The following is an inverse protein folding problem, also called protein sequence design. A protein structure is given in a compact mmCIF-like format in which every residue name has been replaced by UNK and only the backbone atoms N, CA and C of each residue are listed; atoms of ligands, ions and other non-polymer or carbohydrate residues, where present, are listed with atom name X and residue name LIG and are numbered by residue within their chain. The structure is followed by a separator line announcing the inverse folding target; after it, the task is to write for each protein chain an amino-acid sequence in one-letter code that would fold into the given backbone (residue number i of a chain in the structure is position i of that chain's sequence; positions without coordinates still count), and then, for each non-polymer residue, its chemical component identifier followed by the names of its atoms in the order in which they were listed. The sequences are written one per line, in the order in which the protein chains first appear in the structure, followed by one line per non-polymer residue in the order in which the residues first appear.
data_IF_717997079773
#
_entry.id   IF_717997079773
#
_cell.length_a   1.000
_cell.length_b   1.000
_cell.length_c   1.000
_cell.angle_alpha   90.00
_cell.angle_beta   90.00
_cell.angle_gamma   90.00
#
_symmetry.space_group_name_H-M   'P 1'
#
loop_
_entity.id
_entity.type
_entity.pdbx_description
1 polymer ?
#
# COMPACT_ATOMS: atom_id res chain seq x y z
N UNK A 1 3.15 -14.58 -9.87
CA UNK A 1 2.51 -13.68 -10.76
C UNK A 1 1.52 -13.03 -9.61
N UNK A 2 1.32 -13.66 -8.40
CA UNK A 2 0.39 -12.94 -7.28
C UNK A 2 1.31 -11.69 -6.84
N UNK A 3 2.44 -11.92 -6.74
CA UNK A 3 3.03 -11.18 -5.78
C UNK A 3 3.21 -9.52 -5.68
N UNK A 4 2.75 -8.91 -4.49
CA UNK A 4 2.71 -7.58 -4.61
C UNK A 4 3.18 -6.42 -5.65
N UNK A 5 4.86 -6.71 -5.28
CA UNK A 5 5.73 -6.21 -5.90
C UNK A 5 5.81 -6.43 -7.04
N UNK A 6 4.84 -7.66 -7.70
CA UNK A 6 5.30 -8.09 -9.52
C UNK A 6 3.85 -7.30 -9.81
N UNK A 7 3.09 -6.66 -9.43
CA UNK A 7 1.94 -6.09 -9.88
C UNK A 7 2.04 -5.17 -11.14
N UNK A 8 3.08 -4.08 -10.93
CA UNK A 8 2.92 -3.13 -12.01
C UNK A 8 3.66 -3.98 -13.16
N UNK A 9 4.08 -4.92 -13.25
CA UNK A 9 4.86 -5.66 -14.58
C UNK A 9 3.61 -6.57 -14.59
N UNK A 10 2.87 -7.36 -14.32
CA UNK A 10 1.27 -8.06 -14.73
C UNK A 10 0.46 -6.91 -15.15
N UNK A 11 0.58 -5.54 -14.65
CA UNK A 11 -0.61 -4.64 -15.38
C UNK A 11 0.01 -4.15 -16.40
N UNK A 12 1.26 -3.97 -16.72
CA UNK A 12 1.97 -3.69 -18.04
C UNK A 12 1.59 -4.90 -19.14
N UNK A 13 1.65 -6.07 -18.84
CA UNK A 13 1.75 -7.32 -19.55
C UNK A 13 0.14 -7.33 -19.56
N UNK A 14 -0.92 -7.46 -19.14
CA UNK A 14 -2.14 -7.03 -19.23
C UNK A 14 -2.61 -5.70 -20.43
N UNK A 15 -1.97 -4.41 -20.18
CA UNK A 15 -2.25 -3.71 -21.14
C UNK A 15 -1.32 -4.11 -22.43
N UNK A 16 -0.36 -4.38 -22.65
CA UNK A 16 -0.12 -5.04 -23.79
C UNK A 16 -1.05 -5.97 -24.39
N UNK A 17 -1.52 -7.21 -23.99
CA UNK A 17 -2.29 -7.66 -24.43
C UNK A 17 -3.65 -7.39 -24.86
N UNK A 18 -4.37 -6.20 -24.30
CA UNK A 18 -5.38 -4.93 -24.38
C UNK A 18 -4.70 -4.62 -25.65
N UNK A 19 -3.65 -3.65 -25.82
CA UNK A 19 -3.32 -2.88 -26.90
C UNK A 19 -3.52 -3.93 -28.69
N UNK A 20 -3.23 -5.18 -28.10
CA UNK A 20 -3.03 -6.41 -29.48
C UNK A 20 -4.42 -6.70 -29.63
N UNK A 21 -5.50 -6.13 -28.72
CA UNK A 21 -6.88 -6.69 -29.10
C UNK A 21 -7.52 -5.29 -30.02
N UNK A 22 -7.04 -4.55 -29.84
CA UNK A 22 -7.18 -2.99 -29.98
C UNK A 22 -6.41 -2.98 -31.90
N UNK A 23 -5.42 -3.52 -31.97
CA UNK A 23 -4.83 -3.34 -33.18
C UNK A 23 -5.14 -2.79 -34.71
N UNK A 24 -6.48 -3.67 -34.41
CA UNK A 24 -7.13 -3.54 -36.06
C UNK A 24 -7.90 -2.19 -36.35
N UNK A 25 -8.30 -1.21 -35.16
CA UNK A 25 -8.95 -0.38 -34.81
C UNK A 25 -7.98 1.18 -34.75
N UNK A 26 -7.00 0.75 -34.00
CA UNK A 26 -5.97 1.94 -33.84
C UNK A 26 -4.65 1.68 -34.37
N UNK A 27 -3.96 3.02 -34.81
CA UNK A 27 -2.44 2.61 -35.21
C UNK A 27 -1.92 2.06 -34.21
N UNK A 28 -1.07 1.53 -34.51
CA UNK A 28 0.18 0.54 -33.72
C UNK A 28 1.22 1.49 -32.83
N UNK A 29 1.62 2.35 -33.71
CA UNK A 29 2.47 3.59 -32.86
C UNK A 29 1.84 3.85 -31.92
N UNK A 30 0.38 5.03 -31.81
CA UNK A 30 -0.70 5.29 -31.22
C UNK A 30 -0.95 4.17 -29.84
N UNK A 31 -0.96 2.86 -30.08
CA UNK A 31 -1.02 1.68 -29.14
C UNK A 31 0.80 1.80 -28.09
N UNK A 32 1.82 2.02 -28.88
CA UNK A 32 3.41 2.13 -28.34
C UNK A 32 3.06 2.91 -27.33
N UNK A 33 2.63 4.23 -27.87
CA UNK A 33 2.88 5.34 -27.17
C UNK A 33 2.28 5.76 -25.97
N UNK A 34 1.07 5.14 -25.96
CA UNK A 34 0.11 4.77 -24.58
C UNK A 34 1.04 3.84 -23.54
N UNK A 35 1.78 2.96 -24.00
CA UNK A 35 2.19 1.27 -23.10
C UNK A 35 3.49 2.25 -23.00
N UNK A 36 4.28 2.54 -23.61
CA UNK A 36 5.56 3.57 -22.84
C UNK A 36 5.23 4.85 -22.09
N UNK A 37 4.15 5.60 -22.14
CA UNK A 37 3.54 6.72 -21.04
C UNK A 37 3.05 5.65 -19.67
N UNK A 38 3.46 4.38 -19.43
CA UNK A 38 2.44 3.92 -18.32
C UNK A 38 3.76 3.69 -16.96
N UNK A 39 5.16 3.28 -17.68
CA UNK A 39 6.03 3.44 -16.42
C UNK A 39 6.24 4.83 -16.03
N UNK A 40 6.23 5.92 -16.55
CA UNK A 40 6.34 7.39 -16.16
C UNK A 40 5.45 7.34 -15.35
N UNK A 41 3.79 7.29 -15.50
CA UNK A 41 2.84 7.70 -15.08
C UNK A 41 2.60 6.64 -13.75
N UNK A 42 2.92 5.75 -13.80
CA UNK A 42 3.69 4.87 -12.54
C UNK A 42 4.35 4.59 -11.35
N UNK A 43 5.55 5.56 -11.63
CA UNK A 43 6.54 5.63 -10.98
C UNK A 43 6.50 7.45 -10.20
N UNK A 44 6.04 8.32 -11.25
CA UNK A 44 5.21 9.55 -10.99
C UNK A 44 4.47 9.66 -9.48
N UNK A 45 3.16 8.51 -9.86
CA UNK A 45 2.12 8.51 -8.77
C UNK A 45 2.80 7.35 -7.48
N UNK A 46 3.49 6.86 -7.79
CA UNK A 46 3.83 6.31 -6.63
C UNK A 46 4.81 6.88 -5.85
N UNK A 47 5.54 7.29 -6.22
CA UNK A 47 6.41 8.49 -5.59
C UNK A 47 6.09 9.34 -4.49
N UNK A 48 4.60 10.10 -5.48
CA UNK A 48 3.71 11.29 -4.43
C UNK A 48 3.43 10.25 -3.56
N UNK A 49 2.28 9.06 -3.86
CA UNK A 49 2.40 8.39 -2.61
C UNK A 49 2.86 8.44 -1.34
N UNK A 50 3.81 7.78 -1.77
CA UNK A 50 4.85 7.26 -0.60
C UNK A 50 5.43 8.45 -0.04
N UNK A 51 5.50 9.75 -1.01
CA UNK A 51 5.83 11.03 0.29
C UNK A 51 4.56 11.10 0.96
N UNK A 52 3.31 11.24 0.56
CA UNK A 52 2.49 11.62 1.35
C UNK A 52 2.16 10.87 2.49
N UNK A 53 2.15 9.64 2.25
CA UNK A 53 2.22 8.19 3.11
C UNK A 53 3.34 8.72 4.55
N UNK A 54 5.27 9.21 3.96
CA UNK A 54 5.86 9.74 5.21
C UNK A 54 5.31 11.37 5.75
N UNK A 55 4.63 11.50 5.30
CA UNK A 55 3.70 13.09 5.81
C UNK A 55 5.13 14.27 5.22
N UNK A 56 5.58 13.74 4.18
CA UNK A 56 6.18 14.93 3.52
C UNK A 56 5.40 15.60 1.99
N UNK A 57 5.41 16.88 2.25
CA UNK A 57 4.49 18.25 1.87
C UNK A 57 4.98 18.34 0.69
N UNK A 58 6.45 18.83 0.65
CA UNK A 58 7.41 19.02 -0.72
C UNK A 58 7.81 17.89 -1.26
N UNK A 59 8.87 17.93 -2.58
CA UNK A 59 10.07 17.12 -2.93
C UNK A 59 11.46 17.57 -2.81
N UNK A 60 11.73 16.14 -1.95
CA UNK A 60 13.51 16.58 -1.81
C UNK A 60 14.08 15.26 -2.52
N UNK A 61 15.53 15.80 -3.09
CA UNK A 61 16.46 14.74 -3.59
C UNK A 61 16.30 13.69 -2.80
N UNK A 62 16.69 13.80 -1.79
CA UNK A 62 16.84 12.81 -0.38
C UNK A 62 15.55 12.08 -0.15
N UNK A 63 14.64 12.42 -0.55
CA UNK A 63 13.49 11.12 -0.66
C UNK A 63 12.84 9.99 -0.99
N UNK A 64 13.69 9.91 -1.90
CA UNK A 64 13.63 8.87 -2.55
C UNK A 64 15.14 7.81 -1.72
N UNK A 65 15.98 8.11 -1.31
CA UNK A 65 17.00 7.42 -0.50
C UNK A 65 16.42 7.20 0.92
N UNK A 66 15.79 8.01 1.18
CA UNK A 66 14.92 7.64 2.77
C UNK A 66 13.97 6.80 2.99
N UNK A 67 13.60 6.71 1.57
CA UNK A 67 12.11 5.61 1.36
C UNK A 67 13.14 4.35 1.54
N UNK A 68 13.95 4.59 0.03
CA UNK A 68 14.39 2.94 0.05
C UNK A 68 15.08 2.34 0.97
N UNK A 69 16.01 3.14 2.13
CA UNK A 69 16.26 2.66 3.28
C UNK A 69 15.23 1.82 4.01
N UNK A 70 14.41 2.90 4.21
CA UNK A 70 12.78 2.22 4.94
C UNK A 70 12.68 1.05 4.90
N UNK A 71 12.39 0.25 3.43
CA UNK A 71 11.85 -0.64 2.86
C UNK A 71 13.26 -1.70 2.72
N UNK A 72 14.40 -1.07 2.86
CA UNK A 72 15.53 -2.08 3.35
C UNK A 72 15.47 -2.39 4.92
N UNK A 73 15.21 -1.53 5.97
CA UNK A 73 15.26 -2.32 6.88
C UNK A 73 13.87 -2.55 7.57
N UNK A 74 12.85 -2.35 6.75
CA UNK A 74 11.75 -3.45 6.80
C UNK A 74 12.05 -4.91 6.87
N UNK A 75 12.88 -4.72 5.44
CA UNK A 75 12.82 -6.22 4.75
C UNK A 75 14.08 -7.35 5.68
N UNK A 76 14.27 -6.68 6.64
CA UNK A 76 15.49 -6.96 7.40
C UNK A 76 14.86 -7.56 8.74
N UNK A 77 15.34 -8.35 9.37
CA UNK A 77 14.80 -9.56 10.78
C UNK A 77 15.00 -8.20 12.02
N UNK A 78 14.15 -8.12 12.41
CA UNK A 78 13.67 -6.62 13.37
C UNK A 78 14.57 -6.60 14.07
N UNK A 79 15.85 -6.71 13.86
CA UNK A 79 17.12 -6.86 15.31
C UNK A 79 17.72 -5.58 15.13
N UNK A 80 17.50 -4.87 14.42
CA UNK A 80 18.86 -3.86 13.88
C UNK A 80 18.02 -2.43 14.52
N UNK A 81 17.73 -1.88 15.98
CA UNK A 81 17.30 -1.23 16.59
C UNK A 81 18.08 -0.09 15.96
N UNK A 82 19.49 -0.06 16.38
CA UNK A 82 19.74 0.91 15.73
C UNK A 82 20.23 1.92 14.33
N UNK A 83 19.85 1.25 13.31
CA UNK A 83 19.82 1.82 12.15
C UNK A 83 17.76 2.15 11.90
N UNK A 84 17.50 1.63 12.48
CA UNK A 84 16.17 2.36 12.64
C UNK A 84 15.76 3.92 13.06
N UNK A 85 16.59 3.63 14.46
CA UNK A 85 16.70 5.39 15.29
C UNK A 85 17.64 6.20 14.15
N UNK A 86 18.48 5.61 13.76
CA UNK A 86 19.28 6.36 12.61
C UNK A 86 18.49 6.85 11.78
N UNK A 87 17.44 6.01 10.92
CA UNK A 87 16.71 6.50 10.16
C UNK A 87 15.21 7.75 10.94
N UNK A 88 15.21 6.98 11.87
CA UNK A 88 13.87 7.92 12.63
C UNK A 88 14.67 9.89 12.46
N UNK A 89 16.08 9.75 13.06
CA UNK A 89 16.57 10.66 12.89
C UNK A 89 16.50 11.47 12.19
N UNK A 90 17.04 11.22 10.90
CA UNK A 90 17.07 11.83 9.48
C UNK A 90 16.02 11.81 8.90
N UNK A 91 14.65 11.04 9.13
CA UNK A 91 12.87 11.26 9.12
C UNK A 91 12.81 12.30 9.36
N UNK A 92 12.69 12.67 11.16
CA UNK A 92 11.96 13.73 11.47
C UNK A 92 13.10 15.46 11.31
N UNK A 93 14.49 15.29 10.55
CA UNK A 93 14.91 15.94 9.98
C UNK A 93 14.68 16.71 8.70
N UNK A 94 14.31 15.71 7.57
CA UNK A 94 13.55 15.90 6.50
C UNK A 94 12.01 16.26 6.84
N UNK A 95 10.90 16.32 7.77
CA UNK A 95 9.89 16.54 7.82
C UNK A 95 10.22 17.99 8.70
N UNK A 96 11.03 18.62 9.02
CA UNK A 96 11.49 20.07 9.76
C UNK A 96 11.72 20.64 8.27
N UNK A 97 12.01 20.20 7.20
CA UNK A 97 12.41 21.30 5.98
C UNK A 97 10.91 21.56 5.44
N UNK A 98 9.69 21.39 5.63
CA UNK A 98 8.32 21.31 4.99
C UNK A 98 7.84 22.58 6.37
N UNK A 99 8.01 23.50 5.83
CA UNK A 99 7.13 24.70 6.54
C UNK A 99 5.73 24.47 7.13
N UNK A 100 5.49 23.59 7.78
CA UNK A 100 3.42 22.73 7.85
C UNK A 100 3.37 22.95 9.42
N UNK A 101 2.48 23.02 9.63
CA UNK A 101 2.12 22.24 11.19
C UNK A 101 1.93 20.95 10.96
N UNK A 102 2.08 20.49 12.24
CA UNK A 102 2.12 18.86 12.55
C UNK A 102 0.46 18.39 12.39
N UNK A 103 -1.04 19.53 12.85
CA UNK A 103 -2.14 19.51 12.19
C UNK A 103 -2.14 19.00 10.70
N UNK A 104 -1.93 19.99 10.19
CA UNK A 104 -2.29 19.65 8.40
C UNK A 104 -1.16 18.31 8.25
N UNK A 105 0.41 18.07 8.62
CA UNK A 105 0.75 16.99 8.04
C UNK A 105 -0.03 15.46 8.76
N UNK A 106 -0.69 15.49 9.88
CA UNK A 106 -1.39 14.42 10.06
C UNK A 106 -2.56 14.17 9.93
N UNK A 107 -3.21 14.84 9.12
CA UNK A 107 -4.23 14.94 7.84
C UNK A 107 -3.87 14.38 6.90
N UNK A 108 -2.74 14.67 6.04
CA UNK A 108 -2.75 14.66 5.07
C UNK A 108 -2.13 13.08 5.30
N UNK A 109 -1.58 12.47 6.11
CA UNK A 109 -1.30 11.33 6.79
C UNK A 109 -2.45 10.28 6.56
N UNK A 110 -3.50 10.59 7.55
CA UNK A 110 -4.63 10.45 7.48
C UNK A 110 -5.19 9.60 6.35
N UNK A 111 -5.33 11.27 5.69
CA UNK A 111 -5.70 10.75 4.51
C UNK A 111 -5.23 9.45 3.78
N UNK A 112 -4.23 9.53 3.26
CA UNK A 112 -3.33 8.42 2.58
C UNK A 112 -3.03 7.28 3.10
N UNK A 113 -3.12 7.11 4.18
CA UNK A 113 -2.59 5.85 5.44
C UNK A 113 -3.86 5.33 5.31
N UNK A 114 -4.30 4.13 5.03
CA UNK A 114 -5.30 3.76 5.92
C UNK A 114 -5.61 2.95 7.69
N UNK A 115 -6.28 3.59 8.16
CA UNK A 115 -6.60 2.80 9.46
C UNK A 115 -6.62 0.99 9.58
N UNK A 116 -7.49 0.85 8.69
CA UNK A 116 -7.98 -0.41 8.57
C UNK A 116 -7.71 -0.91 7.24
N UNK A 117 -7.00 -1.78 6.80
CA UNK A 117 -6.14 -3.10 6.23
C UNK A 117 -6.80 -4.07 5.77
N UNK A 118 -7.68 -4.91 5.13
CA UNK A 118 -8.17 -6.68 4.99
C UNK A 118 -7.05 -6.95 5.38
N UNK A 119 -6.53 -7.64 6.70
CA UNK A 119 -5.53 -8.92 7.09
C UNK A 119 -6.27 -10.33 6.47
N UNK A 120 -5.41 -11.29 6.44
CA UNK A 120 -6.07 -12.37 5.94
C UNK A 120 -6.57 -13.30 7.27
N UNK A 121 -6.28 -12.83 8.90
CA UNK A 121 -6.47 -13.61 9.27
C UNK A 121 -8.38 -12.95 9.86
N UNK A 122 -8.56 -11.50 9.49
CA UNK A 122 -9.92 -10.70 9.68
C UNK A 122 -10.74 -11.56 8.58
N UNK A 123 -10.29 -11.78 7.52
CA UNK A 123 -11.23 -12.50 6.16
C UNK A 123 -11.21 -14.03 6.93
N UNK A 124 -10.42 -14.55 7.33
CA UNK A 124 -10.63 -15.67 8.03
C UNK A 124 -11.41 -16.12 9.34
N UNK A 125 -11.51 -15.21 10.30
CA UNK A 125 -12.73 -14.70 11.09
C UNK A 125 -14.19 -14.89 10.26
N UNK A 126 -14.09 -13.81 9.48
CA UNK A 126 -15.26 -13.78 9.13
C UNK A 126 -15.72 -14.81 8.06
N UNK A 127 -15.15 -15.77 7.31
CA UNK A 127 -15.36 -16.43 6.63
C UNK A 127 -15.59 -17.91 7.64
N UNK A 128 -15.40 -18.14 8.81
CA UNK A 128 -15.24 -18.98 9.94
C UNK A 128 -16.77 -18.78 10.84
N UNK A 129 -17.18 -17.60 10.88
CA UNK A 129 -18.32 -16.87 10.99
C UNK A 129 -19.57 -17.80 10.29
N UNK A 130 -19.27 -16.92 9.15
CA UNK A 130 -20.17 -17.03 8.14
C UNK A 130 -20.47 -18.58 7.57
N UNK A 131 -19.45 -19.83 7.93
CA UNK A 131 -19.68 -21.13 7.73
C UNK A 131 -20.63 -21.75 8.47
N UNK A 132 -21.21 -21.23 10.13
CA UNK A 132 -21.63 -21.25 11.05
C UNK A 132 -22.86 -21.10 10.78
N UNK A 133 -23.20 -19.97 10.10
CA UNK A 133 -24.40 -19.89 9.56
C UNK A 133 -24.77 -18.19 10.16
N UNK A 134 -23.29 -17.46 10.56
CA UNK A 134 -23.60 -15.77 11.23
C UNK A 134 -22.68 -15.29 10.42
N UNK A 135 -23.35 -14.18 9.76
CA UNK A 135 -23.18 -12.95 9.08
C UNK A 135 -22.52 -11.62 9.91
N UNK A 136 -22.76 -11.76 11.01
CA UNK A 136 -22.40 -10.83 11.70
C UNK A 136 -21.18 -9.87 11.33
N UNK A 137 -20.44 -10.88 11.65
CA UNK A 137 -18.50 -10.78 11.47
C UNK A 137 -18.67 -10.42 9.92
N UNK A 138 -19.32 -10.50 8.82
CA UNK A 138 -18.56 -10.56 8.07
C UNK A 138 -19.45 -9.23 7.26
N UNK A 139 -20.55 -8.73 7.49
CA UNK A 139 -21.27 -7.23 7.70
C UNK A 139 -20.00 -6.19 8.46
N UNK A 140 -20.14 -6.36 9.33
CA UNK A 140 -19.37 -5.83 9.94
C UNK A 140 -17.93 -5.13 9.43
N UNK A 141 -16.90 -6.14 8.87
CA UNK A 141 -16.02 -6.24 8.31
C UNK A 141 -15.90 -5.14 6.95
N UNK A 142 -17.40 -5.80 6.16
CA UNK A 142 -17.49 -5.40 5.60
C UNK A 142 -17.70 -3.62 5.29
N UNK A 143 -18.21 -3.23 6.33
CA UNK A 143 -18.91 -1.57 6.61
C UNK A 143 -17.45 -0.64 7.22
N UNK A 144 -16.32 -1.36 7.69
CA UNK A 144 -15.51 -1.16 7.84
C UNK A 144 -14.11 -0.73 6.86
N UNK A 145 -14.43 -1.72 6.24
CA UNK A 145 -13.62 -1.53 5.14
C UNK A 145 -14.32 -0.60 3.91
N UNK A 146 -15.22 -0.30 3.57
CA UNK A 146 -16.09 1.13 3.33
C UNK A 146 -15.39 2.28 3.49
N UNK A 147 -14.95 2.60 4.50
CA UNK A 147 -14.43 3.54 5.30
C UNK A 147 -13.21 3.23 5.92
N UNK A 148 -12.46 3.04 5.15
CA UNK A 148 -11.27 2.26 5.84
C UNK A 148 -9.83 3.35 6.47
N UNK A 149 -10.37 4.73 6.67
CA UNK A 149 -9.29 6.06 5.98
C UNK A 149 -9.91 6.41 7.43
N UNK A 150 -11.00 6.12 8.36
CA UNK A 150 -11.83 6.77 9.26
C UNK A 150 -11.01 5.84 10.46
N UNK A 151 -10.96 7.09 11.46
CA UNK A 151 -9.93 6.71 12.92
C UNK A 151 -11.03 5.60 13.41
N UNK A 152 -10.64 4.68 14.06
CA UNK A 152 -10.91 3.54 14.83
C UNK A 152 -10.28 3.18 16.04
N UNK A 153 -11.04 2.54 17.08
CA UNK A 153 -10.37 2.24 18.14
C UNK A 153 -11.17 0.55 18.46
N UNK A 154 -11.40 -0.28 17.19
CA UNK A 154 -11.81 -1.45 17.27
C UNK A 154 -10.69 -2.93 17.20
N UNK A 155 -11.71 -3.98 17.16
CA UNK A 155 -11.05 -5.26 17.46
C UNK A 155 -9.99 -5.72 15.63
N UNK A 156 -10.39 -4.68 14.77
CA UNK A 156 -10.22 -4.86 13.52
C UNK A 156 -8.59 -4.67 13.17
N UNK A 157 -8.42 -3.62 14.08
CA UNK A 157 -7.22 -2.55 13.85
C UNK A 157 -6.08 -2.83 15.05
N UNK A 158 -6.39 -4.17 15.96
CA UNK A 158 -5.77 -4.34 16.44
C UNK A 158 -4.15 -5.44 16.28
N UNK A 159 -3.62 -6.25 17.14
CA UNK A 159 -2.61 -7.05 16.75
C UNK A 159 -3.33 -8.13 15.99
N UNK A 160 -2.72 -9.13 15.09
CA UNK A 160 -2.80 -10.38 14.64
C UNK A 160 -2.77 -11.55 16.28
N UNK A 161 -3.87 -12.61 16.36
CA UNK A 161 -3.38 -13.66 17.05
C UNK A 161 -2.41 -13.82 16.86
N UNK A 162 -2.09 -15.40 17.50
CA UNK A 162 -0.78 -15.87 17.37
C UNK A 162 -1.00 -17.24 15.91
N UNK A 163 -2.42 -17.48 15.82
CA UNK A 163 -2.73 -18.01 15.17
C UNK A 163 -2.69 -17.54 13.64
N UNK A 164 -3.26 -16.38 13.59
CA UNK A 164 -3.28 -15.11 12.47
C UNK A 164 -2.30 -15.05 12.07
N UNK A 165 -0.73 -14.66 12.82
CA UNK A 165 0.48 -14.46 11.94
C UNK A 165 1.12 -15.50 11.36
N UNK A 166 0.70 -17.01 11.26
CA UNK A 166 1.03 -18.19 10.24
C UNK A 166 -0.01 -18.23 9.32
N UNK A 167 -1.15 -17.03 9.05
CA UNK A 167 -1.97 -17.99 8.02
C UNK A 167 -1.42 -18.05 6.84
N UNK A 168 -1.65 -19.03 6.14
CA UNK A 168 -1.22 -19.25 4.66
C UNK A 168 -2.93 -19.13 3.84
N UNK A 169 -2.62 -18.16 3.21
CA UNK A 169 -4.26 -18.08 1.89
C UNK A 169 -3.67 -18.62 0.59
N UNK A 170 -3.85 -20.00 0.54
CA UNK A 170 -3.58 -20.61 -0.51
C UNK A 170 -4.84 -19.96 -2.00
N UNK A 171 -4.50 -19.53 -2.78
CA UNK A 171 -5.31 -19.31 -4.08
C UNK A 171 -5.19 -20.65 -5.16
N UNK A 172 -5.87 -21.61 -4.48
CA UNK A 172 -5.48 -23.30 -5.24
C UNK A 172 -7.15 -23.17 -5.95
N UNK A 173 -6.44 -22.57 -7.22
CA UNK A 173 -7.44 -22.72 -8.95
C UNK A 173 -6.53 -23.00 -9.55
#
# INVERSE_FOLDING_TARGET
RYSFDNQPAVALWNLQRLAQTLSPFVAVDALNEALDSYQQVLLTHYGERMRQKLGFMTEQKEDNALLNELFSLMARERSDRAAFDDWFARYRRRLQQDEVSDIERQQLMQSVNPALVLRNWLAQRAIEAAEKGDMTELHRLHEALRNPFSDRDDDFVSRPPDWGKRLEVSCSS
#
